data_IF_018134990537
#
_entry.id   IF_018134990537
#
_cell.length_a   1.000
_cell.length_b   1.000
_cell.length_c   1.000
_cell.angle_alpha   90.00
_cell.angle_beta   90.00
_cell.angle_gamma   90.00
#
_symmetry.space_group_name_H-M   'P 1'
#
loop_
_entity.id
_entity.type
_entity.pdbx_description
1 polymer ?
#
# COMPACT_ATOMS: atom_id res chain seq x y z
N UNK A 1 12.51 11.90 -9.04
CA UNK A 1 11.75 10.80 -8.41
C UNK A 1 11.68 11.28 -7.27
N UNK A 2 10.74 10.89 -6.68
CA UNK A 2 10.46 11.34 -4.61
C UNK A 2 9.17 10.70 -4.38
N UNK A 3 9.50 9.81 -3.08
CA UNK A 3 8.73 8.68 -2.78
C UNK A 3 7.07 9.98 -2.05
N UNK A 4 7.05 11.25 -2.00
CA UNK A 4 6.00 11.50 -1.85
C UNK A 4 4.59 11.56 -2.13
N UNK A 5 4.82 11.17 -3.44
CA UNK A 5 3.62 10.79 -4.35
C UNK A 5 3.04 9.41 -3.75
N UNK A 6 3.71 8.53 -3.67
CA UNK A 6 3.55 7.05 -3.11
C UNK A 6 3.02 6.93 -1.47
N UNK A 7 3.42 7.82 -1.13
CA UNK A 7 3.78 7.98 0.54
C UNK A 7 1.94 8.41 0.95
N UNK A 8 1.51 9.52 -0.01
CA UNK A 8 0.27 10.02 -0.04
C UNK A 8 -0.71 8.57 -0.81
N UNK A 9 -0.19 8.18 -1.75
CA UNK A 9 -1.50 7.15 -2.25
C UNK A 9 -1.65 6.30 -1.16
N UNK A 10 -0.12 5.63 -0.58
CA UNK A 10 -0.35 4.27 0.53
C UNK A 10 -1.46 5.08 1.57
N UNK A 11 -1.48 6.38 2.04
CA UNK A 11 -2.04 6.87 2.94
C UNK A 11 -3.67 6.76 2.03
N UNK A 12 -4.16 7.30 1.45
CA UNK A 12 -5.21 7.46 0.92
C UNK A 12 -5.91 5.76 0.54
N UNK A 13 -4.95 4.67 0.14
CA UNK A 13 -5.40 3.36 0.37
C UNK A 13 -5.77 3.03 1.61
N UNK A 14 -4.93 3.62 2.73
CA UNK A 14 -5.09 2.93 4.11
C UNK A 14 -6.87 3.69 4.64
N UNK A 15 -6.86 4.83 4.09
CA UNK A 15 -8.62 5.66 4.53
C UNK A 15 -9.57 4.63 3.38
N UNK A 16 -9.49 4.81 2.40
CA UNK A 16 -10.19 3.82 1.78
C UNK A 16 -10.76 2.63 1.98
N UNK A 17 -9.67 1.77 2.70
CA UNK A 17 -9.72 0.34 3.26
C UNK A 17 -10.24 0.79 4.57
N UNK A 18 -10.20 1.35 5.12
CA UNK A 18 -10.99 1.72 6.60
C UNK A 18 -12.83 2.07 6.39
N UNK A 19 -12.70 3.08 5.65
CA UNK A 19 -14.08 3.72 4.49
C UNK A 19 -14.79 2.58 4.36
N UNK A 20 -14.59 1.11 3.93
CA UNK A 20 -15.09 -0.06 3.33
C UNK A 20 -14.68 -1.33 4.50
N UNK A 21 -13.94 -1.18 5.75
CA UNK A 21 -13.75 -2.39 6.45
C UNK A 21 -14.76 -3.57 5.72
N UNK A 22 -16.42 -2.80 6.12
CA UNK A 22 -17.16 -3.76 6.38
C UNK A 22 -17.37 -5.08 5.14
N UNK A 23 -17.14 -4.05 4.33
CA UNK A 23 -16.96 -5.66 3.59
C UNK A 23 -15.81 -5.79 2.50
N UNK A 24 -14.59 -5.51 3.50
CA UNK A 24 -13.77 -5.94 3.02
C UNK A 24 -13.53 -7.37 4.20
N UNK A 25 -13.91 -6.99 5.35
CA UNK A 25 -13.74 -7.90 6.01
C UNK A 25 -14.41 -8.90 5.34
N UNK A 26 -15.94 -9.13 4.80
CA UNK A 26 -16.30 -10.06 4.04
C UNK A 26 -16.28 -11.16 2.95
N UNK A 27 -15.02 -10.10 2.70
CA UNK A 27 -14.19 -10.60 1.47
C UNK A 27 -13.03 -11.66 1.89
N UNK A 28 -11.96 -10.70 2.68
CA UNK A 28 -11.43 -11.39 3.68
C UNK A 28 -11.87 -13.01 4.39
N UNK A 29 -12.75 -12.71 5.12
CA UNK A 29 -13.33 -13.91 5.49
C UNK A 29 -13.82 -15.26 4.47
N UNK A 30 -14.11 -14.61 2.99
CA UNK A 30 -13.93 -15.56 2.13
C UNK A 30 -12.68 -16.48 1.60
N UNK A 31 -11.57 -15.31 1.24
CA UNK A 31 -10.55 -15.45 0.67
C UNK A 31 -9.41 -16.10 2.07
N UNK A 32 -9.82 -15.52 3.17
CA UNK A 32 -8.49 -16.41 4.37
C UNK A 32 -9.59 -17.24 5.20
N UNK A 33 -10.48 -17.05 5.69
CA UNK A 33 -11.40 -17.69 6.10
C UNK A 33 -10.76 -17.52 7.73
N UNK A 34 -10.23 -18.74 8.31
CA UNK A 34 -10.16 -18.29 10.04
C UNK A 34 -8.93 -17.14 9.97
N UNK A 35 -8.32 -17.36 9.13
CA UNK A 35 -6.97 -16.09 8.93
C UNK A 35 -7.32 -14.83 8.84
N UNK A 36 -8.85 -14.32 8.12
CA UNK A 36 -9.28 -13.04 7.98
C UNK A 36 -9.09 -11.74 8.57
N UNK A 37 -9.12 -12.28 10.10
CA UNK A 37 -8.45 -11.03 11.00
C UNK A 37 -7.28 -10.58 11.01
N UNK A 38 -6.28 -12.10 10.87
CA UNK A 38 -4.83 -11.60 11.06
C UNK A 38 -4.34 -10.95 9.72
N UNK A 39 -5.08 -11.11 8.75
CA UNK A 39 -4.67 -10.65 7.05
C UNK A 39 -5.34 -8.79 7.34
N UNK A 40 -6.48 -9.04 7.73
CA UNK A 40 -7.26 -7.58 7.59
C UNK A 40 -5.87 -6.26 8.66
N UNK A 41 -5.47 -7.24 9.77
CA UNK A 41 -4.57 -6.04 10.29
C UNK A 41 -3.23 -6.28 9.62
N UNK A 42 -2.82 -7.20 8.81
CA UNK A 42 -1.68 -7.37 7.45
C UNK A 42 -1.46 -6.10 6.47
N UNK A 43 -2.96 -6.13 5.92
CA UNK A 43 -3.12 -5.18 5.04
C UNK A 43 -2.96 -3.69 5.50
N UNK A 44 -4.00 -3.50 6.86
CA UNK A 44 -3.05 -1.76 6.91
C UNK A 44 -1.83 -1.75 7.80
N UNK A 45 -1.21 -2.94 8.11
CA UNK A 45 0.61 -2.59 8.39
C UNK A 45 0.83 -2.43 7.27
N UNK A 46 0.52 -2.96 5.89
CA UNK A 46 1.19 -2.80 4.94
C UNK A 46 1.09 -1.59 4.33
N UNK A 47 0.10 -1.10 4.17
CA UNK A 47 -0.20 0.65 3.71
C UNK A 47 0.81 1.29 4.61
N UNK A 48 0.71 1.19 5.73
CA UNK A 48 1.26 2.37 7.04
C UNK A 48 2.98 2.24 7.11
N UNK A 49 3.47 0.67 6.60
CA UNK A 49 4.86 0.82 6.59
C UNK A 49 5.79 1.45 5.23
N UNK A 50 4.43 0.92 4.15
CA UNK A 50 4.68 1.90 2.44
C UNK A 50 4.83 3.32 3.05
N UNK A 51 3.81 4.05 3.63
CA UNK A 51 3.70 5.53 3.73
C UNK A 51 4.84 5.70 4.32
N UNK A 52 5.32 5.09 5.73
CA UNK A 52 6.21 5.20 6.49
C UNK A 52 7.64 5.44 5.43
N UNK A 53 7.96 4.61 4.75
CA UNK A 53 8.90 4.17 3.81
C UNK A 53 9.35 5.03 2.60
N UNK A 54 8.26 5.46 2.11
CA UNK A 54 7.95 6.32 0.86
C UNK A 54 8.07 7.64 1.09
N UNK A 55 7.81 8.22 2.86
CA UNK A 55 7.85 9.27 3.50
C UNK A 55 8.70 9.76 4.02
N UNK A 56 9.46 8.77 4.38
CA UNK A 56 10.58 8.76 5.02
C UNK A 56 11.80 10.14 4.46
N UNK A 57 12.35 10.90 4.86
CA UNK A 57 12.85 11.90 4.36
C UNK A 57 12.68 12.87 3.80
N UNK A 58 11.47 13.06 3.97
CA UNK A 58 10.79 14.01 2.77
C UNK A 58 10.65 13.42 1.67
N UNK A 59 10.81 12.12 1.29
CA UNK A 59 10.03 11.30 0.13
C UNK A 59 11.71 11.63 -0.65
N UNK A 60 12.31 11.80 -0.48
CA UNK A 60 13.93 12.12 -0.84
C UNK A 60 14.68 10.25 -0.92
N UNK A 61 14.90 9.63 -0.21
CA UNK A 61 15.49 8.16 -0.46
C UNK A 61 14.97 7.37 -0.89
N UNK A 62 13.55 7.12 -1.08
CA UNK A 62 12.58 6.13 -1.88
C UNK A 62 11.64 6.77 -3.09
N UNK A 63 11.75 6.07 -3.86
CA UNK A 63 10.95 6.72 -5.24
C UNK A 63 10.40 5.86 -6.47
N UNK A 64 9.86 5.96 -7.28
CA UNK A 64 9.06 5.13 -8.12
C UNK A 64 9.58 5.99 -9.45
N UNK A 65 10.39 5.27 -10.19
CA UNK A 65 10.99 5.53 -11.82
C UNK A 65 9.79 5.05 -12.76
N UNK A 66 10.10 5.85 -13.81
CA UNK A 66 9.67 4.75 -14.88
C UNK A 66 10.52 4.74 -15.88
N UNK A 67 11.24 3.95 -16.76
CA UNK A 67 11.80 3.61 -17.73
C UNK A 67 11.31 3.18 -18.81
N UNK A 68 11.94 4.22 -20.21
CA UNK A 68 11.57 3.68 -21.43
C UNK A 68 12.51 2.66 -22.50
N UNK A 69 12.57 1.32 -22.64
CA UNK A 69 13.40 0.49 -23.09
C UNK A 69 13.25 0.44 -24.17
N UNK A 70 14.32 0.07 -25.12
CA UNK A 70 14.87 -0.38 -26.64
C UNK A 70 15.33 -1.75 -26.70
N UNK A 71 14.93 -2.47 -27.58
CA UNK A 71 15.27 -3.76 -27.76
C UNK A 71 17.16 -3.75 -27.58
N UNK A 72 17.60 -4.54 -27.26
CA UNK A 72 18.83 -4.83 -27.13
C UNK A 72 19.20 -5.66 -28.90
N UNK A 73 19.79 -4.37 -29.19
CA UNK A 73 20.53 -4.77 -30.85
C UNK A 73 21.65 -5.61 -30.06
#
# INVERSE_FOLDING_TARGET
>A
WSGTHYARTAEDWLRNYDLHAQEIRRLLAQVYGAEAFTWERRWRLFFLATAGLFGHGGGEPWGVSHYLLNPAT
#
